data_IF_723191845926
#
_entry.id   IF_723191845926
#
_cell.length_a   1.000
_cell.length_b   1.000
_cell.length_c   1.000
_cell.angle_alpha   90.00
_cell.angle_beta   90.00
_cell.angle_gamma   90.00
#
_symmetry.space_group_name_H-M   'P 1'
#
loop_
_entity.id
_entity.type
_entity.pdbx_description
1 polymer ?
#
# COMPACT_ATOMS: atom_id res chain seq x y z
N UNK A 1 27.47 3.38 -15.91
CA UNK A 1 27.39 2.28 -15.27
C UNK A 1 27.32 3.21 -13.70
N UNK A 2 26.56 3.27 -12.58
CA UNK A 2 26.33 3.80 -11.24
C UNK A 2 25.81 2.72 -11.21
N UNK A 3 26.44 2.56 -9.61
CA UNK A 3 25.50 1.57 -8.63
C UNK A 3 24.92 2.51 -7.61
N UNK A 4 23.59 2.62 -7.44
CA UNK A 4 22.91 3.63 -6.50
C UNK A 4 22.82 2.39 -5.24
N UNK A 5 23.84 2.87 -4.16
CA UNK A 5 24.40 1.95 -2.82
C UNK A 5 22.87 2.49 -2.24
N UNK A 6 21.89 1.00 -1.71
CA UNK A 6 20.87 1.58 -0.65
C UNK A 6 21.79 1.93 0.86
N UNK A 7 21.76 3.10 0.76
CA UNK A 7 22.24 3.18 1.99
C UNK A 7 20.55 2.76 3.45
N UNK A 8 20.83 2.02 4.10
CA UNK A 8 20.01 1.75 5.40
C UNK A 8 19.99 3.06 6.36
N UNK A 9 19.02 4.02 6.11
CA UNK A 9 19.09 5.08 7.28
C UNK A 9 18.85 4.21 8.99
N UNK A 10 19.88 4.40 9.73
CA UNK A 10 19.89 4.51 11.30
C UNK A 10 18.31 4.97 11.66
N UNK A 11 17.70 4.21 12.23
CA UNK A 11 16.36 4.76 13.20
C UNK A 11 15.69 6.45 12.56
N UNK A 12 14.52 6.50 12.38
CA UNK A 12 13.96 7.17 11.57
C UNK A 12 13.90 7.94 12.80
N UNK A 13 14.27 9.42 13.39
CA UNK A 13 13.79 10.43 14.55
C UNK A 13 12.30 10.94 14.57
N UNK A 14 11.37 11.04 15.51
CA UNK A 14 10.16 11.59 15.70
C UNK A 14 9.28 12.14 14.67
N UNK A 15 8.88 12.13 13.63
CA UNK A 15 8.78 13.05 12.58
C UNK A 15 8.42 14.51 12.60
N UNK A 16 9.20 15.31 13.06
CA UNK A 16 9.61 16.20 13.12
C UNK A 16 8.23 17.58 12.46
N UNK A 17 7.55 18.16 12.97
CA UNK A 17 6.26 18.93 12.13
C UNK A 17 7.17 19.95 11.01
N UNK A 18 8.16 19.79 10.94
CA UNK A 18 8.68 20.54 9.78
C UNK A 18 8.87 20.10 8.66
N UNK A 19 9.33 18.27 8.30
CA UNK A 19 8.96 17.99 7.06
C UNK A 19 7.82 17.84 5.90
N UNK A 20 6.60 17.97 7.19
CA UNK A 20 5.07 18.48 6.46
C UNK A 20 4.80 19.77 5.72
N UNK A 21 5.38 20.86 6.61
CA UNK A 21 5.60 21.83 5.96
C UNK A 21 6.20 21.97 4.23
N UNK A 22 7.33 21.55 4.28
CA UNK A 22 7.91 21.88 3.00
C UNK A 22 7.36 20.55 1.68
N UNK A 23 6.84 19.37 2.27
CA UNK A 23 5.96 18.95 1.45
C UNK A 23 4.80 20.09 1.11
N UNK A 24 3.99 20.40 1.76
CA UNK A 24 2.65 21.25 1.34
C UNK A 24 3.08 22.44 0.50
N UNK A 25 4.07 22.71 0.83
CA UNK A 25 4.47 24.15 0.20
C UNK A 25 5.02 23.18 -1.30
N UNK A 26 5.04 22.38 -1.97
CA UNK A 26 5.53 21.39 -2.96
C UNK A 26 4.40 21.01 -3.82
N UNK A 27 3.17 20.92 -3.30
CA UNK A 27 2.27 20.06 -3.35
C UNK A 27 2.73 18.79 -4.01
N UNK A 28 3.27 17.99 -3.36
CA UNK A 28 3.83 16.99 -3.79
C UNK A 28 3.22 15.82 -3.23
N UNK A 29 3.20 14.16 -3.87
CA UNK A 29 2.37 13.24 -3.06
C UNK A 29 4.17 12.45 -2.34
N UNK A 30 4.06 12.12 -1.51
CA UNK A 30 4.59 11.13 -0.43
C UNK A 30 4.35 9.74 -0.52
N UNK A 31 4.76 8.38 -1.15
CA UNK A 31 4.87 7.40 -1.24
C UNK A 31 5.62 6.41 -0.37
N UNK A 32 5.02 6.22 0.99
CA UNK A 32 5.48 4.81 1.31
C UNK A 32 5.16 3.76 1.66
N UNK A 33 6.23 2.86 1.57
CA UNK A 33 5.91 1.02 1.15
C UNK A 33 6.33 0.67 3.09
N UNK A 34 5.02 -0.08 3.76
CA UNK A 34 5.73 -0.75 4.62
C UNK A 34 5.62 -2.09 4.45
N UNK A 35 5.91 -3.40 5.27
CA UNK A 35 5.79 -4.13 5.32
C UNK A 35 5.27 -4.85 6.63
N UNK A 36 3.65 -5.05 6.25
CA UNK A 36 2.78 -5.45 7.31
C UNK A 36 2.80 -7.44 7.48
N UNK A 37 2.84 -7.39 8.74
CA UNK A 37 3.21 -9.28 8.73
C UNK A 37 2.51 -9.11 10.20
N UNK A 38 0.78 -9.53 9.64
CA UNK A 38 0.06 -9.99 10.69
C UNK A 38 0.73 -10.52 11.73
N UNK A 39 1.96 -11.53 11.77
CA UNK A 39 2.05 -12.48 12.88
C UNK A 39 3.17 -12.14 13.36
N UNK A 40 3.83 -11.11 13.31
CA UNK A 40 5.03 -10.95 14.05
C UNK A 40 5.10 -10.53 15.61
N UNK A 41 4.14 -9.93 16.02
CA UNK A 41 3.70 -9.39 17.07
C UNK A 41 4.86 -8.00 17.66
N UNK A 42 4.86 -7.35 16.38
CA UNK A 42 6.02 -6.31 16.62
C UNK A 42 4.88 -4.95 16.82
N UNK A 43 4.55 -4.73 17.90
CA UNK A 43 4.11 -3.64 18.44
C UNK A 43 4.37 -2.24 17.83
N UNK A 44 5.71 -1.97 18.00
CA UNK A 44 5.87 -0.96 17.30
C UNK A 44 5.63 -0.66 15.46
N UNK A 45 5.74 -1.98 14.77
CA UNK A 45 5.98 -1.85 13.29
C UNK A 45 3.84 -1.52 13.44
N UNK A 46 3.36 -1.69 14.49
CA UNK A 46 1.27 -1.44 14.76
C UNK A 46 1.24 -0.47 14.47
N UNK A 47 2.17 0.76 15.68
CA UNK A 47 2.31 2.01 15.96
C UNK A 47 2.76 2.51 14.44
N UNK A 48 3.57 2.33 14.40
CA UNK A 48 3.98 2.54 12.89
C UNK A 48 2.85 2.58 11.54
N UNK A 49 2.42 1.73 11.76
CA UNK A 49 1.28 1.01 10.25
C UNK A 49 0.31 2.02 10.78
N UNK A 50 -0.52 2.20 11.92
CA UNK A 50 -1.54 3.06 12.65
C UNK A 50 -1.28 4.51 11.91
N UNK A 51 -0.21 5.27 12.67
CA UNK A 51 0.17 6.37 11.94
C UNK A 51 0.77 6.85 10.60
N UNK A 52 1.08 6.10 9.91
CA UNK A 52 1.10 5.91 8.41
C UNK A 52 -0.39 6.41 8.08
N UNK A 53 -1.36 5.17 8.33
CA UNK A 53 -2.52 4.89 8.22
C UNK A 53 -3.33 6.27 8.25
N UNK A 54 -2.85 6.59 9.29
CA UNK A 54 -3.30 7.88 9.43
C UNK A 54 -3.60 9.31 9.05
N UNK A 55 -2.27 9.60 8.30
CA UNK A 55 -1.82 10.09 7.12
C UNK A 55 -2.27 10.25 6.31
N UNK A 56 -2.27 8.93 5.66
CA UNK A 56 -2.56 8.93 4.22
C UNK A 56 -4.22 9.23 3.55
N UNK A 57 -3.87 9.69 2.25
CA UNK A 57 -5.03 9.91 1.99
C UNK A 57 -5.57 8.64 0.91
N UNK A 58 -4.76 7.86 0.22
CA UNK A 58 -5.06 6.05 -0.05
C UNK A 58 -3.84 5.29 0.81
N UNK A 59 -4.64 4.30 0.68
CA UNK A 59 -4.04 3.15 1.47
C UNK A 59 -4.21 2.46 0.53
N UNK A 60 -3.03 1.39 -0.50
CA UNK A 60 -2.87 0.37 -0.93
C UNK A 60 -2.02 -0.78 -0.45
N UNK A 61 -3.09 -1.68 -0.22
CA UNK A 61 -2.64 -3.07 0.47
C UNK A 61 -2.58 -4.25 -0.60
N UNK A 62 -1.45 -4.49 -0.44
CA UNK A 62 -1.08 -6.13 -1.62
C UNK A 62 -1.17 -7.09 0.24
N UNK A 63 -2.18 -7.95 -0.46
CA UNK A 63 -2.25 -9.31 0.69
C UNK A 63 -2.31 -10.26 -0.16
N UNK A 64 -1.58 -11.59 0.31
CA UNK A 64 -1.68 -12.95 0.19
C UNK A 64 -3.88 -13.30 -0.24
N UNK A 65 -4.05 -14.66 -0.84
CA UNK A 65 -5.15 -14.87 -0.80
C UNK A 65 -5.25 -15.68 0.07
N UNK A 66 -6.33 -15.35 0.60
CA UNK A 66 -7.02 -16.53 2.01
C UNK A 66 -6.68 -18.17 1.30
N UNK A 67 -7.00 -18.49 0.00
CA UNK A 67 -7.12 -20.20 -0.47
C UNK A 67 -5.59 -20.33 -0.42
N UNK A 68 -4.66 -19.92 -0.03
CA UNK A 68 -3.31 -19.58 -0.06
C UNK A 68 -2.95 -19.77 -2.06
N UNK A 69 -1.67 -20.59 -1.97
CA UNK A 69 -1.21 -20.39 -3.46
C UNK A 69 -1.99 -20.38 -4.74
N UNK A 70 -1.92 -19.65 -6.03
CA UNK A 70 -2.49 -20.04 -7.03
C UNK A 70 -1.25 -19.61 -8.32
N UNK A 71 -1.10 -20.51 -8.78
CA UNK A 71 0.07 -19.89 -10.28
C UNK A 71 -0.87 -18.85 -11.04
N UNK A 72 -1.86 -18.72 -11.38
CA UNK A 72 -2.38 -17.55 -12.06
C UNK A 72 -2.70 -16.22 -10.89
N UNK A 73 -3.28 -16.70 -9.88
CA UNK A 73 -3.31 -15.20 -9.02
C UNK A 73 -2.55 -15.77 -7.64
N UNK A 74 -1.41 -14.55 -7.84
CA UNK A 74 -0.09 -13.97 -6.90
C UNK A 74 -0.87 -13.40 -5.29
N UNK A 75 -1.74 -12.96 -5.62
CA UNK A 75 -2.41 -11.70 -4.60
C UNK A 75 -3.52 -11.06 -4.60
N UNK A 76 -4.30 -10.09 -3.97
CA UNK A 76 -5.19 -9.58 -3.96
C UNK A 76 -4.48 -7.85 -3.59
N UNK A 77 -4.81 -6.61 -4.44
CA UNK A 77 -4.92 -5.65 -3.44
C UNK A 77 -5.87 -4.80 -3.11
N UNK A 78 -6.29 -4.54 -2.01
CA UNK A 78 -7.00 -3.68 -1.67
C UNK A 78 -6.82 -2.05 -1.46
N UNK A 79 -7.70 -1.24 -1.87
CA UNK A 79 -7.94 -0.04 -1.90
C UNK A 79 -8.64 0.62 -1.04
N UNK A 80 -7.95 1.58 -0.17
CA UNK A 80 -8.73 2.42 1.13
C UNK A 80 -8.68 3.66 0.67
N UNK A 81 -9.32 4.27 0.94
CA UNK A 81 -9.60 5.74 0.64
C UNK A 81 -9.97 6.34 2.01
N UNK A 82 -9.13 7.38 2.43
CA UNK A 82 -9.77 7.88 3.80
C UNK A 82 -10.46 8.85 3.48
N UNK A 83 -11.67 9.39 3.50
CA UNK A 83 -12.66 9.96 3.25
C UNK A 83 -12.31 11.29 3.05
N UNK A 84 -12.46 12.47 2.19
CA UNK A 84 -12.52 13.34 1.92
C UNK A 84 -13.94 14.49 2.82
N UNK A 85 -14.02 15.43 3.70
CA UNK A 85 -15.28 15.57 4.17
C UNK A 85 -16.69 15.96 3.59
N UNK A 86 -16.25 15.67 2.12
CA UNK A 86 -17.36 15.55 1.05
C UNK A 86 -17.92 14.47 1.10
N UNK A 87 -19.26 14.60 0.84
CA UNK A 87 -19.76 13.20 0.41
C UNK A 87 -20.34 12.70 -1.22
N UNK A 88 -19.24 12.66 -1.97
CA UNK A 88 -19.71 11.78 -3.27
C UNK A 88 -19.81 10.87 -3.58
N UNK A 89 -20.96 10.63 -3.90
CA UNK A 89 -21.75 9.21 -3.69
C UNK A 89 -21.08 8.37 -4.50
N UNK A 90 -20.17 8.21 -5.21
CA UNK A 90 -18.95 6.55 -5.55
C UNK A 90 -18.29 5.91 -4.55
N UNK A 91 -18.42 6.94 -3.46
CA UNK A 91 -16.65 6.63 -2.46
C UNK A 91 -17.17 4.95 -1.57
N UNK A 92 -18.35 4.29 -1.55
CA UNK A 92 -18.30 3.55 -0.79
C UNK A 92 -18.04 2.20 -0.68
N UNK A 93 -17.31 1.71 -1.87
CA UNK A 93 -16.67 0.22 -1.75
C UNK A 93 -14.72 0.81 -1.88
N UNK A 94 -14.75 0.35 -0.95
CA UNK A 94 -12.98 -0.15 -1.11
C UNK A 94 -12.56 -0.93 -2.42
N UNK A 95 -12.44 -0.76 -3.40
CA UNK A 95 -12.29 -2.16 -4.35
C UNK A 95 -11.07 -2.83 -4.15
N UNK A 96 -11.12 -4.16 -4.37
CA UNK A 96 -10.31 -4.87 -4.26
C UNK A 96 -9.92 -6.08 -5.88
N UNK A 97 -8.91 -5.57 -6.02
CA UNK A 97 -8.16 -6.51 -7.31
C UNK A 97 -7.46 -7.75 -6.82
N UNK A 98 -7.66 -8.65 -8.03
CA UNK A 98 -6.60 -9.78 -7.70
C UNK A 98 -5.28 -9.31 -8.74
N UNK A 99 -4.46 -9.64 -8.31
CA UNK A 99 -3.07 -9.62 -9.34
C UNK A 99 -2.44 -10.64 -9.46
N UNK A 100 -1.58 -10.97 -10.84
CA UNK A 100 -1.12 -11.80 -11.23
C UNK A 100 0.81 -11.37 -11.85
N UNK A 101 1.44 -11.42 -10.94
CA UNK A 101 3.05 -10.93 -11.29
C UNK A 101 3.24 -11.99 -12.67
N UNK A 102 4.38 -10.92 -13.29
CA UNK A 102 4.82 -11.98 -14.63
C UNK A 102 6.18 -11.33 -14.41
N UNK A 103 7.40 -11.51 -15.79
CA UNK A 103 8.58 -11.42 -15.44
C UNK A 103 8.91 -10.15 -15.36
N UNK A 104 7.87 -9.16 -16.19
CA UNK A 104 8.41 -7.79 -16.19
C UNK A 104 7.01 -6.84 -16.07
N UNK A 105 5.87 -7.31 -15.68
CA UNK A 105 4.68 -7.02 -15.76
C UNK A 105 3.75 -7.14 -14.38
N UNK A 106 2.73 -6.63 -13.71
CA UNK A 106 1.95 -6.90 -13.14
C UNK A 106 0.02 -6.83 -13.76
N UNK A 107 -0.36 -7.63 -13.95
CA UNK A 107 -2.04 -7.60 -14.32
C UNK A 107 -2.89 -7.29 -13.56
N UNK A 108 -3.70 -6.39 -13.46
CA UNK A 108 -4.84 -6.35 -12.19
C UNK A 108 -6.33 -6.52 -13.01
N UNK A 109 -7.12 -7.47 -12.32
CA UNK A 109 -8.56 -7.92 -12.80
C UNK A 109 -9.26 -7.92 -11.39
N UNK A 110 -10.73 -7.64 -11.65
CA UNK A 110 -11.64 -7.93 -10.72
C UNK A 110 -11.49 -9.38 -10.44
N UNK A 111 -11.84 -9.17 -8.95
CA UNK A 111 -12.19 -10.69 -7.93
C UNK A 111 -12.87 -11.85 -8.76
N UNK A 112 -12.58 -12.17 -9.27
CA UNK A 112 -13.42 -13.57 -10.37
C UNK A 112 -13.38 -13.51 -11.57
N UNK A 113 -12.12 -12.88 -12.12
CA UNK A 113 -12.17 -12.83 -13.21
C UNK A 113 -10.79 -12.71 -13.55
N UNK A 114 -10.40 -14.22 -13.26
CA UNK A 114 -9.17 -14.36 -13.69
C UNK A 114 -8.98 -14.90 -14.72
N UNK A 115 -7.89 -14.75 -15.82
CA UNK A 115 -7.99 -15.47 -16.96
C UNK A 115 -7.80 -16.73 -17.29
N UNK A 116 -7.41 -17.84 -16.18
CA UNK A 116 -7.60 -19.09 -15.83
C UNK A 116 -9.36 -20.13 -15.71
N UNK A 117 -9.96 -18.53 -15.73
CA UNK A 117 -11.56 -18.93 -15.28
C UNK A 117 -12.44 -18.97 -16.83
N UNK A 118 -11.95 -18.04 -17.98
CA UNK A 118 -12.57 -17.69 -18.71
C UNK A 118 -12.12 -18.53 -20.22
#
# INVERSE_FOLDING_TARGET
MQRLGVETPKAWPPLGKEQASILCLMQGNVVALVHDSENAGDEENDVLLSGLSHQSHLILRAEGLATGFCKDVHGQLRILWRRPSQPTAQRDRSPTYQYKIQDKNVSFFAKGMSPAIL
#
